data_IF_997857012440
#
_entry.id   IF_997857012440
#
_cell.length_a   1.000
_cell.length_b   1.000
_cell.length_c   1.000
_cell.angle_alpha   90.00
_cell.angle_beta   90.00
_cell.angle_gamma   90.00
#
_symmetry.space_group_name_H-M   'P 1'
#
loop_
_entity.id
_entity.type
_entity.pdbx_description
1 polymer ?
#
# COMPACT_ATOMS: atom_id res chain seq x y z
N UNK A 1 9.82 -58.43 -10.24
CA UNK A 1 10.76 -57.23 -10.37
C UNK A 1 10.79 -56.87 -9.02
N UNK A 2 11.92 -57.45 -8.44
CA UNK A 2 12.53 -56.35 -7.20
C UNK A 2 13.06 -55.07 -7.34
N UNK A 3 12.20 -54.13 -6.73
CA UNK A 3 11.98 -52.87 -6.50
C UNK A 3 13.49 -52.31 -5.19
N UNK A 4 14.29 -51.99 -6.19
CA UNK A 4 15.70 -51.40 -5.66
C UNK A 4 15.40 -50.54 -4.31
N UNK A 5 16.30 -51.13 -3.06
CA UNK A 5 16.13 -50.21 -1.97
C UNK A 5 16.34 -48.71 -2.11
N UNK A 6 17.30 -48.46 -3.07
CA UNK A 6 17.61 -47.17 -3.52
C UNK A 6 16.47 -45.59 -3.57
N UNK A 7 15.43 -46.79 -4.59
CA UNK A 7 14.29 -46.62 -5.11
C UNK A 7 13.19 -46.40 -3.85
N UNK A 8 13.04 -46.98 -3.13
CA UNK A 8 12.09 -46.76 -1.60
C UNK A 8 12.64 -45.76 -0.93
N UNK A 9 13.89 -45.58 -0.87
CA UNK A 9 14.98 -44.59 0.06
C UNK A 9 14.59 -43.28 -0.63
N UNK A 10 14.65 -43.28 -1.52
CA UNK A 10 14.55 -41.66 -2.48
C UNK A 10 12.77 -41.23 -2.47
N UNK A 11 12.27 -42.01 -2.45
CA UNK A 11 10.05 -42.23 -2.29
C UNK A 11 10.58 -41.47 -0.96
N UNK A 12 10.94 -42.39 0.22
CA UNK A 12 11.01 -41.74 1.26
C UNK A 12 11.31 -40.42 1.97
N UNK A 13 12.62 -40.07 1.27
CA UNK A 13 12.82 -38.82 1.43
C UNK A 13 11.86 -37.49 0.76
N UNK A 14 11.41 -37.67 -0.22
CA UNK A 14 10.85 -36.65 -0.94
C UNK A 14 9.41 -36.74 0.10
N UNK A 15 8.94 -37.70 0.32
CA UNK A 15 7.38 -37.65 0.92
C UNK A 15 7.73 -36.79 2.42
N UNK A 16 8.55 -37.71 3.16
CA UNK A 16 9.17 -36.16 4.65
C UNK A 16 9.51 -35.06 3.82
N UNK A 17 10.07 -34.98 2.76
CA UNK A 17 10.57 -33.44 2.53
C UNK A 17 8.98 -32.13 2.28
N UNK A 18 8.42 -33.28 1.59
CA UNK A 18 7.08 -32.36 1.43
C UNK A 18 6.20 -32.40 2.38
N UNK A 19 5.97 -33.28 3.44
CA UNK A 19 5.24 -33.13 4.85
C UNK A 19 5.99 -32.22 5.47
N UNK A 20 7.41 -32.23 5.63
CA UNK A 20 7.99 -30.82 6.92
C UNK A 20 7.70 -29.50 5.90
N UNK A 21 7.82 -29.44 4.61
CA UNK A 21 7.31 -28.41 3.64
C UNK A 21 6.10 -28.09 4.03
N UNK A 22 5.06 -28.81 3.90
CA UNK A 22 3.62 -28.64 4.45
C UNK A 22 3.60 -28.45 6.19
N UNK A 23 4.32 -28.86 6.90
CA UNK A 23 4.44 -29.01 8.84
C UNK A 23 4.61 -27.29 8.66
N UNK A 24 5.54 -27.07 7.89
CA UNK A 24 6.43 -25.53 7.82
C UNK A 24 5.59 -24.32 7.74
N UNK A 25 5.07 -24.77 6.21
CA UNK A 25 3.75 -23.81 5.89
C UNK A 25 2.39 -23.58 6.74
N UNK A 26 2.32 -24.99 7.42
CA UNK A 26 0.77 -24.67 7.97
C UNK A 26 1.20 -24.44 9.61
N UNK A 27 2.42 -24.12 10.37
CA UNK A 27 3.03 -24.16 11.29
C UNK A 27 3.48 -22.64 11.39
N UNK A 28 3.37 -21.60 10.46
CA UNK A 28 3.51 -20.40 10.48
C UNK A 28 2.51 -19.83 11.31
N UNK A 29 3.31 -18.84 12.55
CA UNK A 29 2.54 -18.41 13.41
C UNK A 29 1.54 -17.48 12.83
N UNK A 30 0.36 -17.45 13.17
CA UNK A 30 -0.31 -16.42 12.55
C UNK A 30 -1.63 -16.36 13.90
N UNK A 31 -1.78 -14.91 14.15
CA UNK A 31 -2.62 -14.18 14.86
C UNK A 31 -4.09 -14.64 14.85
N UNK A 32 -5.12 -15.32 16.06
CA UNK A 32 -6.15 -15.66 15.78
C UNK A 32 -6.90 -14.16 14.81
N UNK A 33 -7.95 -14.56 14.39
CA UNK A 33 -8.89 -13.21 14.43
C UNK A 33 -9.52 -12.26 14.79
N UNK A 34 -9.65 -13.29 15.87
CA UNK A 34 -10.23 -12.68 17.27
C UNK A 34 -8.57 -11.25 17.91
N UNK A 35 -8.05 -12.24 18.20
CA UNK A 35 -6.91 -11.10 18.30
C UNK A 35 -6.41 -10.45 17.35
N UNK A 36 -6.06 -10.35 15.63
CA UNK A 36 -6.34 -9.30 14.93
C UNK A 36 -7.44 -8.35 15.11
N UNK A 37 -8.97 -8.58 15.57
CA UNK A 37 -9.73 -7.51 15.81
C UNK A 37 -8.91 -6.74 16.63
N UNK A 38 -8.85 -7.96 18.49
CA UNK A 38 -8.25 -6.50 19.25
C UNK A 38 -7.33 -5.90 18.82
N UNK A 39 -6.53 -6.06 18.15
CA UNK A 39 -4.96 -5.00 17.73
C UNK A 39 -6.04 -3.85 16.85
N UNK A 40 -6.65 -4.15 16.06
CA UNK A 40 -7.18 -2.86 15.97
C UNK A 40 -8.40 -2.06 16.31
N UNK A 41 -9.32 -3.02 17.13
CA UNK A 41 -10.26 -2.38 17.61
C UNK A 41 -9.95 -0.96 18.31
N UNK A 42 -8.75 -0.36 18.73
CA UNK A 42 -8.63 1.48 19.23
C UNK A 42 -8.05 1.47 17.99
N UNK A 43 -9.11 3.13 17.64
CA UNK A 43 -8.38 3.62 16.73
C UNK A 43 -7.00 4.21 17.04
N UNK A 44 -6.20 4.57 15.72
CA UNK A 44 -4.89 5.08 15.94
C UNK A 44 -4.66 6.60 16.45
N UNK A 45 -3.85 6.84 17.15
CA UNK A 45 -3.43 8.41 17.62
C UNK A 45 -4.06 8.90 17.01
N UNK A 46 -4.79 10.39 17.30
CA UNK A 46 -4.98 11.40 15.95
C UNK A 46 -3.97 12.02 15.50
N UNK A 47 -3.95 12.61 14.39
CA UNK A 47 -3.19 13.24 13.86
C UNK A 47 -2.80 14.59 14.74
N UNK A 48 -1.62 15.49 14.92
CA UNK A 48 -1.44 16.73 15.37
C UNK A 48 -1.96 17.77 14.76
N UNK A 49 -2.47 18.46 15.47
CA UNK A 49 -3.48 19.60 15.05
C UNK A 49 -3.16 20.79 13.67
N UNK A 50 -1.63 20.09 13.34
CA UNK A 50 -0.98 20.73 12.39
C UNK A 50 -0.65 19.77 10.81
N UNK A 51 -0.33 20.45 10.06
CA UNK A 51 0.01 19.62 9.20
C UNK A 51 1.19 18.43 9.45
N UNK A 52 1.17 17.27 8.40
CA UNK A 52 2.25 15.88 9.09
C UNK A 52 3.23 16.21 8.25
N UNK A 53 4.58 16.00 8.98
CA UNK A 53 6.16 15.39 8.31
C UNK A 53 5.77 14.27 7.83
N UNK A 54 5.49 13.13 6.93
CA UNK A 54 5.47 12.27 6.16
C UNK A 54 6.27 11.92 4.66
N UNK A 55 6.87 10.58 5.20
CA UNK A 55 8.09 9.93 4.72
C UNK A 55 7.16 8.99 3.83
N UNK A 56 7.36 8.29 2.69
CA UNK A 56 7.06 7.37 1.69
C UNK A 56 7.77 6.98 1.07
N UNK A 57 8.17 5.75 1.20
CA UNK A 57 8.97 4.57 0.96
C UNK A 57 8.17 3.84 0.09
N UNK A 58 8.93 3.68 -1.54
CA UNK A 58 7.91 2.59 -2.38
C UNK A 58 8.76 2.81 -3.64
N UNK A 59 7.26 2.92 -4.94
CA UNK A 59 8.04 2.15 -5.97
C UNK A 59 6.71 3.40 -6.78
N UNK A 60 6.66 3.16 -7.99
CA UNK A 60 6.01 4.21 -8.80
C UNK A 60 4.43 4.14 -9.31
N UNK A 61 4.03 3.08 -8.51
CA UNK A 61 2.60 3.67 -7.77
C UNK A 61 2.61 4.72 -6.28
N UNK A 62 3.75 5.17 -5.82
CA UNK A 62 3.59 6.10 -4.77
C UNK A 62 3.50 7.66 -5.89
N UNK A 63 4.80 7.37 -6.70
CA UNK A 63 4.45 8.73 -7.51
C UNK A 63 5.11 9.43 -7.07
N UNK A 64 5.11 10.94 -7.74
CA UNK A 64 5.50 12.03 -7.53
C UNK A 64 4.00 13.21 -7.13
N UNK A 65 3.20 12.83 -8.25
CA UNK A 65 2.10 13.95 -8.24
C UNK A 65 0.59 13.23 -7.04
N UNK A 66 0.79 12.16 -6.44
CA UNK A 66 0.24 11.33 -5.84
C UNK A 66 0.23 11.92 -4.07
N UNK A 67 1.79 12.36 -3.77
CA UNK A 67 2.10 12.85 -2.45
C UNK A 67 2.09 14.55 -2.66
N UNK A 68 1.97 15.51 -4.03
CA UNK A 68 1.85 16.50 -4.53
C UNK A 68 0.34 16.66 -4.35
N UNK A 69 -0.71 15.95 -4.64
CA UNK A 69 -2.15 16.57 -4.60
C UNK A 69 -2.30 15.71 -3.14
N UNK A 70 -1.54 15.11 -2.24
CA UNK A 70 -2.42 14.93 -1.06
C UNK A 70 -1.56 16.32 0.17
N UNK A 71 -0.46 16.69 -0.21
CA UNK A 71 0.15 17.82 0.48
C UNK A 71 -0.67 19.14 0.02
N UNK A 72 -1.42 19.53 -1.28
CA UNK A 72 -2.19 20.53 -1.37
C UNK A 72 -3.97 20.25 -0.62
N UNK A 73 -4.53 18.99 -0.06
CA UNK A 73 -5.48 18.36 0.45
C UNK A 73 -5.59 18.65 1.91
N UNK A 74 -3.87 18.28 2.45
CA UNK A 74 -3.95 18.64 3.60
C UNK A 74 -3.83 19.42 4.61
N UNK A 75 -3.33 19.89 5.59
CA UNK A 75 -3.42 20.86 6.51
C UNK A 75 -2.11 21.68 6.60
N UNK A 76 -2.26 23.07 6.65
CA UNK A 76 -1.54 24.13 6.47
C UNK A 76 -0.02 23.08 7.11
N UNK A 77 0.97 23.25 6.55
CA UNK A 77 2.25 22.90 7.36
C UNK A 77 2.44 21.27 6.99
N UNK A 78 1.39 20.81 6.00
CA UNK A 78 2.12 19.27 5.32
C UNK A 78 3.37 19.35 4.89
N UNK A 79 3.92 18.25 5.13
CA UNK A 79 5.36 18.38 4.11
C UNK A 79 5.63 17.20 4.07
N UNK A 80 6.10 16.40 3.25
CA UNK A 80 7.07 14.94 3.05
C UNK A 80 8.22 15.38 1.73
N UNK A 81 8.48 13.94 2.40
CA UNK A 81 10.04 13.06 1.55
C UNK A 81 9.43 11.66 1.00
N UNK A 82 10.10 11.26 0.21
CA UNK A 82 9.97 10.06 0.01
C UNK A 82 11.71 9.47 -0.75
N UNK A 83 11.43 7.93 -1.21
CA UNK A 83 12.30 7.37 -1.28
C UNK A 83 11.48 5.90 -2.76
N UNK A 84 12.06 6.09 -3.56
CA UNK A 84 10.98 5.41 -4.91
C UNK A 84 12.26 5.00 -5.78
N UNK A 85 11.99 3.73 -6.63
CA UNK A 85 12.03 2.75 -7.73
C UNK A 85 11.08 2.13 -8.44
N UNK A 86 11.45 1.25 -9.30
CA UNK A 86 10.93 0.78 -10.12
C UNK A 86 10.68 -0.36 -10.12
N UNK A 87 9.09 -0.74 -9.44
CA UNK A 87 8.82 -1.88 -9.62
C UNK A 87 9.84 -1.94 -7.84
N UNK A 88 10.20 -1.57 -6.94
CA UNK A 88 11.18 -1.57 -5.88
C UNK A 88 10.23 -2.52 -4.72
N UNK A 89 10.78 -3.47 -4.35
CA UNK A 89 10.32 -3.92 -2.84
C UNK A 89 11.06 -3.56 -1.85
N UNK A 90 10.46 -3.08 -0.51
CA UNK A 90 10.71 -3.47 0.76
C UNK A 90 11.96 -3.74 1.31
N UNK A 91 12.45 -4.86 0.75
CA UNK A 91 13.50 -5.66 0.94
C UNK A 91 14.80 -4.85 -0.03
N UNK A 92 14.49 -4.57 -0.95
CA UNK A 92 15.44 -3.76 -2.13
C UNK A 92 16.14 -2.28 -1.33
N UNK A 93 14.61 -1.90 -1.23
CA UNK A 93 15.20 -0.59 -0.74
C UNK A 93 16.06 -0.85 1.26
N UNK A 94 15.66 -2.23 1.57
CA UNK A 94 16.13 -2.18 2.91
C UNK A 94 17.96 -2.80 2.97
N UNK A 95 18.17 -3.63 2.05
CA UNK A 95 19.51 -4.32 1.90
C UNK A 95 20.49 -3.53 0.99
N UNK A 96 21.71 -3.03 1.58
CA UNK A 96 22.68 -2.31 0.70
C UNK A 96 23.06 -2.93 -0.19
N UNK A 97 23.08 -4.31 -0.88
CA UNK A 97 23.72 -4.92 -1.59
C UNK A 97 22.46 -4.98 -2.95
N UNK A 98 21.31 -4.73 -2.63
CA UNK A 98 20.08 -4.63 -3.38
C UNK A 98 20.03 -3.42 -4.83
N UNK A 99 19.98 -3.90 -5.59
CA UNK A 99 19.70 -3.01 -6.82
C UNK A 99 18.21 -2.34 -7.28
N UNK A 100 18.24 -1.06 -6.67
CA UNK A 100 16.37 -0.28 -6.85
C UNK A 100 16.78 0.35 -8.56
N UNK A 101 15.76 -0.39 -9.19
CA UNK A 101 15.94 0.09 -10.52
C UNK A 101 15.27 1.80 -10.67
N UNK A 102 15.55 2.29 -11.35
CA UNK A 102 15.23 3.79 -11.79
C UNK A 102 15.81 4.80 -10.44
N UNK A 103 15.99 4.09 -9.45
CA UNK A 103 16.87 5.35 -8.35
C UNK A 103 16.76 6.58 -8.42
N UNK A 104 17.91 6.90 -9.74
CA UNK A 104 18.26 8.61 -9.50
C UNK A 104 17.33 9.18 -10.33
N UNK A 105 16.50 8.44 -11.47
CA UNK A 105 15.20 8.76 -12.32
C UNK A 105 14.16 9.18 -11.17
N UNK A 106 13.83 8.41 -10.05
CA UNK A 106 12.77 8.32 -9.11
C UNK A 106 13.23 9.43 -8.06
N UNK A 107 14.44 9.47 -7.99
CA UNK A 107 14.92 10.65 -6.50
C UNK A 107 15.79 12.22 -7.25
N UNK A 108 15.98 12.08 -8.46
CA UNK A 108 16.37 13.36 -8.59
C UNK A 108 15.27 14.44 -8.25
N UNK A 109 15.26 14.84 -6.97
CA UNK A 109 13.96 16.28 -6.73
C UNK A 109 14.30 16.53 -5.08
N UNK A 110 13.97 17.62 -4.82
CA UNK A 110 14.41 18.24 -3.05
C UNK A 110 13.58 17.56 -2.39
N UNK A 111 13.07 16.54 -2.80
CA UNK A 111 12.22 15.91 -1.65
C UNK A 111 12.67 14.79 -0.92
N UNK A 112 13.72 14.15 -1.94
CA UNK A 112 14.73 12.94 -2.48
C UNK A 112 14.74 12.75 -0.52
N UNK A 113 15.22 12.00 0.18
CA UNK A 113 15.97 11.57 1.81
C UNK A 113 16.38 10.01 1.60
N UNK A 114 17.58 9.73 1.71
CA UNK A 114 17.53 8.11 1.75
C UNK A 114 17.00 7.17 3.27
N UNK A 115 16.21 6.28 2.81
CA UNK A 115 14.94 5.25 3.67
C UNK A 115 15.66 5.10 4.46
N UNK A 116 16.47 4.73 5.17
CA UNK A 116 17.26 3.96 6.26
C UNK A 116 17.27 5.43 7.10
N UNK A 117 17.79 6.27 6.15
CA UNK A 117 18.26 7.64 7.33
C UNK A 117 16.78 8.27 8.03
N UNK A 118 15.91 8.25 7.25
CA UNK A 118 14.29 9.07 7.58
C UNK A 118 13.97 8.25 8.74
N UNK A 119 13.87 6.91 8.45
CA UNK A 119 13.24 5.68 8.72
C UNK A 119 13.78 5.63 10.41
N UNK A 120 14.71 5.91 10.58
CA UNK A 120 15.62 6.21 11.87
C UNK A 120 15.86 7.49 12.71
N UNK A 121 15.27 8.47 11.53
CA UNK A 121 15.64 9.71 12.67
C UNK A 121 14.34 10.21 13.74
N UNK A 122 13.58 9.65 13.22
CA UNK A 122 12.89 9.97 14.26
C UNK A 122 12.14 11.34 14.19
N UNK A 123 12.04 12.04 13.25
CA UNK A 123 11.88 13.46 12.69
C UNK A 123 9.78 13.10 12.33
N UNK A 124 9.74 11.94 11.40
CA UNK A 124 8.26 11.81 10.64
C UNK A 124 7.33 11.38 11.40
N UNK A 125 5.82 12.21 11.79
CA UNK A 125 4.89 12.15 11.95
C UNK A 125 4.09 11.06 11.62
N UNK A 126 4.27 10.60 10.43
CA UNK A 126 4.05 9.02 9.89
C UNK A 126 5.23 8.50 8.82
N UNK A 127 5.14 7.27 8.53
CA UNK A 127 5.56 7.02 7.58
C UNK A 127 4.91 6.15 6.76
N UNK A 128 4.92 5.66 5.73
CA UNK A 128 4.25 5.01 4.45
C UNK A 128 4.84 3.77 4.09
N UNK A 129 5.11 2.73 3.91
CA UNK A 129 5.34 1.70 3.22
C UNK A 129 4.88 1.14 2.24
N UNK A 130 5.32 0.84 1.09
CA UNK A 130 4.32 0.42 -0.21
C UNK A 130 5.37 -0.39 -1.01
N UNK A 131 4.74 -2.02 -0.51
CA UNK A 131 5.12 -3.33 -1.23
C UNK A 131 5.02 -3.17 -2.83
N UNK A 132 6.09 -3.81 -3.52
CA UNK A 132 6.16 -3.90 -4.94
C UNK A 132 4.68 -4.83 -5.52
N UNK A 133 4.71 -4.50 -6.21
CA UNK A 133 3.39 -5.18 -7.44
C UNK A 133 4.25 -6.43 -7.69
N UNK A 134 4.31 -7.88 -8.14
CA UNK A 134 2.69 -8.40 -7.68
C UNK A 134 3.01 -8.80 -6.05
N UNK A 135 2.11 -8.69 -5.40
CA UNK A 135 2.15 -9.04 -4.08
C UNK A 135 2.56 -10.63 -3.82
N UNK A 136 2.29 -11.18 -4.90
CA UNK A 136 2.60 -12.98 -4.29
C UNK A 136 4.20 -12.98 -4.36
N UNK A 137 5.15 -12.67 -5.49
CA UNK A 137 5.70 -12.66 -5.83
C UNK A 137 6.58 -11.51 -4.45
N UNK A 138 6.48 -10.82 -4.42
CA UNK A 138 6.98 -10.16 -2.94
C UNK A 138 6.97 -10.90 -1.73
N UNK A 139 5.75 -11.47 -1.53
CA UNK A 139 6.21 -12.72 -0.47
C UNK A 139 6.70 -13.58 -0.44
N UNK A 140 6.90 -14.02 -1.83
CA UNK A 140 7.47 -15.41 -2.17
C UNK A 140 9.35 -15.42 -1.75
N UNK A 141 9.40 -14.18 -2.84
CA UNK A 141 10.87 -13.89 -3.62
C UNK A 141 11.24 -12.89 -2.77
N UNK A 142 10.86 -11.83 -2.34
CA UNK A 142 11.04 -10.75 -1.20
C UNK A 142 10.70 -10.75 0.31
N UNK A 143 10.47 -11.81 0.75
CA UNK A 143 10.05 -11.91 1.93
C UNK A 143 9.56 -10.49 2.86
N UNK A 144 8.31 -10.09 2.05
CA UNK A 144 8.17 -8.83 2.37
C UNK A 144 7.07 -8.64 3.86
N UNK A 145 6.10 -9.39 4.44
CA UNK A 145 6.22 -9.11 6.02
C UNK A 145 7.42 -9.01 6.78
N UNK A 146 8.51 -10.11 6.81
CA UNK A 146 9.85 -9.53 6.84
C UNK A 146 10.38 -8.48 6.88
N UNK A 147 10.44 -7.93 5.81
CA UNK A 147 11.19 -6.61 5.68
C UNK A 147 10.31 -5.45 5.64
N UNK A 148 9.09 -5.70 5.62
CA UNK A 148 7.98 -4.68 6.90
C UNK A 148 7.80 -4.30 8.07
N UNK A 149 8.13 -5.38 8.65
CA UNK A 149 8.96 -5.72 10.37
C UNK A 149 10.05 -4.98 11.04
N UNK A 150 11.24 -5.56 9.87
CA UNK A 150 12.54 -4.12 9.64
C UNK A 150 12.15 -3.31 10.09
N UNK A 151 11.41 -2.56 8.80
CA UNK A 151 11.57 -1.08 8.77
C UNK A 151 10.52 -0.49 9.69
N UNK A 152 9.34 -1.11 10.06
CA UNK A 152 8.39 -0.84 11.33
C UNK A 152 9.28 -0.66 12.70
N UNK A 153 10.47 -1.98 12.88
CA UNK A 153 11.19 -1.68 14.02
C UNK A 153 12.35 -0.36 13.73
N UNK A 154 12.71 -0.66 13.14
CA UNK A 154 13.51 0.69 12.76
C UNK A 154 13.32 2.33 12.76
N UNK A 155 11.87 2.26 12.36
CA UNK A 155 11.34 3.37 12.48
C UNK A 155 10.68 4.16 14.37
N UNK A 156 10.27 2.63 14.65
CA UNK A 156 10.44 2.59 16.14
C UNK A 156 10.97 3.14 16.92
N UNK A 157 12.38 2.64 16.77
CA UNK A 157 13.25 2.84 17.68
C UNK A 157 13.81 4.23 17.51
N UNK A 158 13.85 4.96 16.36
CA UNK A 158 14.02 6.58 16.29
C UNK A 158 13.33 7.00 16.73
N UNK A 159 11.31 6.76 16.67
CA UNK A 159 10.51 7.48 17.14
C UNK A 159 9.21 6.45 17.49
N UNK A 160 9.05 6.17 18.76
CA UNK A 160 7.75 5.18 19.13
C UNK A 160 6.41 5.86 19.07
N UNK A 161 6.70 7.08 18.89
CA UNK A 161 5.21 7.66 18.33
C UNK A 161 5.47 8.06 17.18
N UNK A 162 5.98 8.08 16.08
CA UNK A 162 5.71 7.72 14.43
C UNK A 162 5.01 6.56 14.15
N UNK A 163 3.75 7.05 13.47
CA UNK A 163 2.71 6.07 12.85
C UNK A 163 3.40 5.70 11.59
N UNK A 164 2.75 4.02 12.02
CA UNK A 164 3.65 3.45 10.61
C UNK A 164 2.40 2.89 10.00
N UNK A 165 2.36 3.19 8.41
CA UNK A 165 0.97 2.89 7.14
C UNK A 165 1.74 1.66 6.47
N UNK A 166 1.18 0.65 5.93
CA UNK A 166 1.39 0.08 5.17
C UNK A 166 0.18 0.65 3.64
N UNK A 167 0.52 0.62 2.72
CA UNK A 167 -0.26 1.28 1.41
C UNK A 167 -0.34 -0.09 0.35
N UNK A 168 -1.70 -0.20 0.41
CA UNK A 168 -2.31 -1.53 -0.03
C UNK A 168 -2.52 -0.69 -1.44
N UNK A 169 -2.10 -1.59 -2.49
CA UNK A 169 -1.86 -0.85 -4.05
C UNK A 169 -2.95 -2.09 -4.71
N UNK A 170 -3.03 -1.61 -5.99
CA UNK A 170 -3.87 -2.69 -6.58
C UNK A 170 -2.76 -3.44 -7.95
N UNK A 171 -3.49 -4.39 -8.49
CA UNK A 171 -2.82 -5.14 -9.38
C UNK A 171 -2.84 -4.58 -11.11
N UNK A 172 -2.51 -5.69 -11.94
CA UNK A 172 -2.37 -4.78 -13.06
C UNK A 172 -3.76 -4.90 -13.58
N UNK A 173 -4.65 -4.49 -14.66
CA UNK A 173 -5.58 -4.50 -15.09
C UNK A 173 -5.98 -5.92 -15.71
N UNK A 174 -4.98 -6.36 -16.46
CA UNK A 174 -5.21 -7.35 -17.42
C UNK A 174 -5.17 -9.23 -16.86
N UNK A 175 -4.41 -8.79 -15.35
CA UNK A 175 -4.54 -9.95 -14.29
C UNK A 175 -5.59 -10.64 -14.61
N UNK A 176 -4.80 -12.20 -15.26
CA UNK A 176 -5.46 -13.45 -15.79
C UNK A 176 -6.79 -13.74 -14.37
N UNK A 177 -6.31 -14.05 -13.38
CA UNK A 177 -7.41 -13.93 -12.26
C UNK A 177 -8.45 -12.88 -11.63
N UNK A 178 -8.30 -11.92 -12.73
CA UNK A 178 -9.17 -10.85 -12.46
C UNK A 178 -8.65 -9.78 -11.39
N UNK A 179 -8.85 -8.63 -12.23
CA UNK A 179 -8.45 -6.91 -11.00
C UNK A 179 -9.37 -7.30 -9.53
N UNK A 180 -10.70 -7.34 -9.84
CA UNK A 180 -11.53 -6.87 -8.96
C UNK A 180 -11.31 -8.31 -7.85
N UNK A 181 -11.53 -9.30 -8.57
CA UNK A 181 -11.52 -10.80 -7.77
C UNK A 181 -9.89 -10.47 -7.04
N UNK A 182 -8.86 -10.53 -7.47
CA UNK A 182 -7.66 -9.91 -6.73
C UNK A 182 -7.24 -9.13 -5.86
N UNK A 183 -8.43 -7.68 -6.06
CA UNK A 183 -8.53 -6.97 -5.10
C UNK A 183 -9.33 -7.24 -3.76
N UNK A 184 -10.17 -7.79 -3.68
CA UNK A 184 -11.06 -8.75 -2.61
C UNK A 184 -10.31 -9.85 -2.02
N UNK A 185 -9.41 -10.96 -2.46
CA UNK A 185 -9.37 -11.83 -2.60
C UNK A 185 -8.01 -11.66 -1.32
N UNK A 186 -6.98 -10.93 -2.21
CA UNK A 186 -5.47 -10.58 -1.40
C UNK A 186 -5.66 -9.62 -0.24
N UNK A 187 -6.49 -8.88 0.23
CA UNK A 187 -6.45 -8.04 0.98
C UNK A 187 -6.21 -8.38 2.14
N UNK A 188 -7.14 -9.66 2.66
CA UNK A 188 -6.88 -10.38 3.86
C UNK A 188 -5.68 -11.48 4.14
N UNK A 189 -5.76 -12.02 2.45
CA UNK A 189 -4.92 -13.24 2.75
C UNK A 189 -3.10 -12.34 2.74
N UNK A 190 -2.88 -11.81 2.14
CA UNK A 190 -1.52 -11.13 1.63
C UNK A 190 -1.51 -10.36 2.49
N UNK A 191 -1.72 -9.02 2.58
CA UNK A 191 -1.77 -7.54 2.82
C UNK A 191 -2.19 -7.29 4.46
N UNK A 192 -3.17 -8.09 5.10
CA UNK A 192 -3.60 -8.50 6.65
C UNK A 192 -2.60 -9.20 6.90
N UNK A 193 -2.86 -10.79 6.53
CA UNK A 193 -2.16 -12.02 7.02
C UNK A 193 -0.70 -12.33 6.35
N UNK A 194 -0.07 -11.93 5.52
CA UNK A 194 1.34 -12.11 5.17
C UNK A 194 2.22 -10.98 5.48
N UNK A 195 1.80 -9.46 5.47
CA UNK A 195 2.40 -8.82 5.97
C UNK A 195 2.23 -8.05 7.72
N UNK A 196 1.01 -7.64 8.01
CA UNK A 196 0.71 -6.82 8.88
C UNK A 196 0.89 -7.73 9.65
N UNK A 197 0.42 -8.91 10.05
CA UNK A 197 0.75 -10.09 11.05
C UNK A 197 2.21 -10.24 11.34
N UNK A 198 2.83 -9.98 10.63
CA UNK A 198 4.27 -10.34 10.59
C UNK A 198 5.17 -9.32 11.23
N UNK A 199 4.14 -8.18 11.22
CA UNK A 199 4.60 -7.15 12.28
C UNK A 199 4.16 -7.51 13.81
N UNK A 200 3.34 -7.73 14.09
CA UNK A 200 2.85 -7.88 14.80
C UNK A 200 3.26 -9.16 15.81
N UNK A 201 3.40 -10.21 15.20
CA UNK A 201 4.11 -11.57 15.45
C UNK A 201 5.71 -11.04 16.13
N UNK A 202 6.70 -10.20 15.07
CA UNK A 202 7.75 -10.17 15.25
C UNK A 202 8.28 -9.27 16.18
N UNK A 203 7.71 -8.22 15.99
CA UNK A 203 7.96 -7.11 16.69
C UNK A 203 7.10 -6.51 18.02
N UNK A 204 5.94 -7.40 18.64
CA UNK A 204 4.60 -7.36 19.18
C UNK A 204 4.45 -5.90 19.61
N UNK A 205 4.43 -4.99 19.23
CA UNK A 205 4.12 -3.43 18.96
C UNK A 205 3.08 -2.86 19.88
N UNK A 206 3.21 -2.09 20.53
CA UNK A 206 2.64 -1.37 21.35
C UNK A 206 1.25 -0.41 20.17
N UNK A 207 2.05 -0.31 19.26
CA UNK A 207 0.77 0.33 18.22
C UNK A 207 1.29 -0.32 16.62
N UNK A 208 -0.10 -1.42 16.27
CA UNK A 208 0.38 -1.69 14.86
C UNK A 208 0.56 -0.75 14.14
N UNK A 209 1.44 -1.26 12.86
CA UNK A 209 1.33 -0.44 11.24
C UNK A 209 -0.12 -0.77 11.23
N UNK A 210 -0.54 0.34 10.40
CA UNK A 210 -2.45 0.48 9.86
C UNK A 210 -1.92 0.29 8.24
N UNK A 211 -3.35 0.08 8.12
CA UNK A 211 -3.40 -0.03 6.10
C UNK A 211 -4.01 1.45 5.96
N UNK A 212 -3.39 1.48 4.44
CA UNK A 212 -4.25 2.42 3.43
C UNK A 212 -4.58 2.06 2.59
N UNK A 213 -5.83 1.91 2.60
CA UNK A 213 -6.40 0.99 1.53
C UNK A 213 -7.25 1.30 -0.42
N UNK A 214 -6.05 1.37 -0.62
CA UNK A 214 -6.05 2.18 -1.71
C UNK A 214 -6.69 1.22 -2.76
N UNK A 215 -6.46 -0.19 -2.68
CA UNK A 215 -7.08 -1.05 -3.77
C UNK A 215 -8.38 -1.48 -3.45
N UNK A 216 -8.72 -1.56 -3.04
CA UNK A 216 -9.89 -1.49 -1.87
C UNK A 216 -10.77 -0.23 -2.21
N UNK A 217 -10.52 0.89 -2.02
CA UNK A 217 -11.27 2.14 -2.61
C UNK A 217 -11.62 1.99 -4.24
N UNK A 218 -10.41 2.06 -4.89
CA UNK A 218 -10.71 2.14 -6.64
C UNK A 218 -11.64 0.76 -6.39
N UNK A 219 -11.33 -0.19 -6.47
CA UNK A 219 -12.80 -1.85 -6.08
C UNK A 219 -13.97 -0.98 -5.96
N UNK A 220 -13.93 -0.40 -5.15
CA UNK A 220 -15.43 0.01 -4.52
C UNK A 220 -16.42 1.07 -5.74
N UNK A 221 -15.22 2.17 -6.02
CA UNK A 221 -15.32 3.18 -6.91
C UNK A 221 -15.88 2.79 -8.50
N UNK A 222 -14.92 1.83 -8.72
CA UNK A 222 -14.91 1.08 -9.86
C UNK A 222 -16.32 0.59 -10.05
N UNK A 223 -16.85 -0.61 -9.38
CA UNK A 223 -18.43 -1.12 -9.29
C UNK A 223 -19.21 -0.23 -9.08
N UNK A 224 -18.94 0.82 -8.78
CA UNK A 224 -20.14 2.00 -8.06
C UNK A 224 -20.20 2.97 -9.63
N UNK A 225 -19.01 2.85 -10.47
CA UNK A 225 -19.41 3.43 -11.91
C UNK A 225 -19.94 2.78 -12.46
N UNK A 226 -18.98 1.28 -12.96
CA UNK A 226 -20.01 0.23 -14.00
C UNK A 226 -21.16 -0.05 -13.37
N UNK A 227 -21.67 -0.24 -12.33
CA UNK A 227 -22.76 -0.77 -12.41
C UNK A 227 -24.05 0.52 -12.47
N UNK A 228 -23.65 1.73 -12.49
CA UNK A 228 -24.62 2.72 -12.85
C UNK A 228 -24.34 3.59 -14.32
N UNK A 229 -23.36 2.57 -15.23
CA UNK A 229 -23.15 3.30 -16.37
C UNK A 229 -22.47 4.35 -16.88
N UNK A 230 -21.38 4.95 -15.79
CA UNK A 230 -20.90 5.97 -15.77
C UNK A 230 -21.09 7.05 -14.51
N UNK A 231 -20.11 7.99 -14.46
CA UNK A 231 -20.43 9.29 -13.61
C UNK A 231 -19.21 10.49 -13.84
N UNK A 232 -19.97 11.67 -14.48
CA UNK A 232 -19.37 12.43 -15.58
C UNK A 232 -18.27 11.74 -16.38
N UNK A 233 -17.13 11.93 -16.41
CA UNK A 233 -16.41 11.67 -17.75
C UNK A 233 -15.47 10.43 -17.59
N UNK A 234 -15.85 9.38 -16.48
CA UNK A 234 -15.44 8.04 -15.75
C UNK A 234 -16.83 6.94 -16.30
N UNK A 235 -16.17 6.20 -17.49
CA UNK A 235 -17.58 4.99 -17.58
C UNK A 235 -16.73 3.67 -16.92
N UNK A 236 -15.45 3.25 -16.98
CA UNK A 236 -14.88 1.79 -16.74
C UNK A 236 -13.54 2.74 -15.90
N UNK A 237 -13.37 1.37 -15.48
CA UNK A 237 -11.90 1.28 -14.20
C UNK A 237 -10.40 2.21 -15.41
N UNK A 238 -10.86 2.05 -16.86
CA UNK A 238 -9.78 2.29 -17.06
C UNK A 238 -9.25 3.33 -17.94
N UNK A 239 -10.83 4.25 -17.23
CA UNK A 239 -10.18 5.83 -17.27
C UNK A 239 -9.79 6.23 -15.54
N UNK A 240 -9.27 5.39 -14.83
CA UNK A 240 -8.63 5.73 -14.17
C UNK A 240 -6.77 5.34 -13.95
N UNK A 241 -6.46 4.92 -15.82
CA UNK A 241 -5.28 4.50 -15.85
C UNK A 241 -4.59 5.41 -16.98
N UNK A 242 -3.23 5.71 -16.65
CA UNK A 242 -2.60 6.22 -17.58
C UNK A 242 -2.84 5.70 -19.36
N UNK A 243 -2.61 6.28 -20.91
CA UNK A 243 -2.39 5.75 -22.09
C UNK A 243 -0.89 6.35 -22.12
N UNK A 244 -0.14 5.44 -22.61
CA UNK A 244 1.03 5.46 -23.60
C UNK A 244 0.99 6.73 -25.03
N UNK A 245 2.07 7.60 -24.88
CA UNK A 245 2.00 7.82 -26.43
C UNK A 245 1.18 7.64 -27.64
N UNK A 246 1.34 6.04 -27.77
CA UNK A 246 0.51 5.45 -29.17
C UNK A 246 -0.98 5.43 -28.24
N UNK A 247 -1.29 5.63 -27.36
CA UNK A 247 -2.67 5.74 -27.57
C UNK A 247 -3.36 4.31 -26.36
N UNK A 248 -2.25 3.04 -26.26
CA UNK A 248 -2.53 2.21 -25.75
C UNK A 248 -2.46 2.07 -23.97
N UNK A 249 -3.37 1.53 -23.21
CA UNK A 249 -3.51 1.59 -21.64
C UNK A 249 -2.45 0.78 -21.01
N UNK A 250 -1.89 1.68 -19.71
CA UNK A 250 -1.02 1.40 -19.28
C UNK A 250 -1.71 0.70 -18.28
N UNK A 251 -1.59 -0.66 -17.95
CA UNK A 251 -2.41 -1.61 -17.47
C UNK A 251 -2.13 -1.32 -15.36
N UNK A 252 -0.99 -0.40 -14.96
CA UNK A 252 -0.58 -0.88 -13.96
C UNK A 252 -0.92 0.81 -13.28
N UNK A 253 -0.18 1.77 -13.99
CA UNK A 253 0.23 3.22 -13.82
C UNK A 253 -1.51 4.24 -13.74
N UNK A 254 -1.31 4.57 -12.32
CA UNK A 254 -3.27 5.70 -13.04
C UNK A 254 -2.68 6.97 -13.45
N UNK A 255 -3.72 7.72 -14.00
CA UNK A 255 -3.31 9.13 -14.22
C UNK A 255 -3.62 10.19 -13.23
N UNK A 256 -4.43 11.24 -13.08
CA UNK A 256 -4.47 12.25 -12.25
C UNK A 256 -5.21 11.30 -11.93
N UNK A 257 -6.41 11.36 -12.57
CA UNK A 257 -8.07 10.87 -11.58
C UNK A 257 -7.85 9.94 -10.75
N UNK A 258 -6.99 8.70 -10.93
CA UNK A 258 -6.20 7.78 -10.18
C UNK A 258 -5.99 8.42 -9.02
N UNK A 259 -4.68 8.97 -9.16
CA UNK A 259 -3.87 9.99 -8.65
C UNK A 259 -4.72 10.45 -7.31
N UNK A 260 -5.66 11.48 -7.77
CA UNK A 260 -6.73 12.18 -6.43
C UNK A 260 -7.38 11.03 -6.15
N UNK A 261 -8.07 10.51 -6.45
CA UNK A 261 -8.40 8.83 -5.47
C UNK A 261 -7.48 8.39 -4.57
N UNK A 262 -6.69 8.32 -4.51
CA UNK A 262 -5.47 7.41 -3.79
C UNK A 262 -5.20 8.58 -2.71
N UNK A 263 -5.13 9.68 -3.46
CA UNK A 263 -4.65 11.23 -2.27
C UNK A 263 -5.52 11.54 -1.33
N UNK A 264 -7.02 11.06 -1.56
CA UNK A 264 -7.96 11.15 -0.78
C UNK A 264 -8.05 9.95 0.31
N UNK A 265 -7.29 9.01 -0.32
CA UNK A 265 -7.53 7.68 0.42
C UNK A 265 -6.44 7.74 1.62
N UNK A 266 -5.64 8.13 1.25
CA UNK A 266 -4.46 8.82 2.17
C UNK A 266 -4.60 9.35 3.42
N UNK A 267 -5.17 10.58 2.55
CA UNK A 267 -5.43 11.92 3.23
C UNK A 267 -6.57 11.35 4.55
N UNK A 268 -7.92 10.26 4.11
CA UNK A 268 -8.30 10.29 5.39
C UNK A 268 -8.19 9.34 6.19
N UNK A 269 -7.23 8.42 6.07
CA UNK A 269 -6.65 7.57 6.66
C UNK A 269 -5.93 8.44 7.26
N UNK A 270 -4.39 9.32 7.09
CA UNK A 270 -3.55 9.94 7.73
C UNK A 270 -4.13 10.86 8.88
N UNK A 271 -5.13 11.81 8.44
CA UNK A 271 -5.49 12.95 8.73
C UNK A 271 -6.86 12.63 9.90
N UNK A 272 -7.70 11.35 9.57
CA UNK A 272 -9.11 10.54 10.28
C UNK A 272 -9.78 11.39 10.18
N UNK A 273 -9.88 12.22 8.92
CA UNK A 273 -10.65 13.38 8.62
C UNK A 273 -11.71 12.51 7.19
N UNK A 274 -13.31 12.98 7.17
CA UNK A 274 -14.03 12.86 6.47
C UNK A 274 -13.72 13.55 4.74
N UNK A 275 -13.25 13.22 3.73
CA UNK A 275 -12.66 14.06 2.64
C UNK A 275 -13.09 14.55 1.83
N UNK A 276 -14.76 14.99 2.44
CA UNK A 276 -16.11 15.25 1.93
C UNK A 276 -16.22 16.65 1.83
N UNK A 277 -16.11 17.20 0.22
CA UNK A 277 -15.89 18.66 0.38
C UNK A 277 -14.67 19.66 0.12
N UNK A 278 -13.67 18.37 0.32
CA UNK A 278 -12.24 18.56 -0.32
C UNK A 278 -11.90 19.40 -2.07
N UNK A 279 -11.54 20.50 -2.72
CA UNK A 279 -10.92 20.80 -3.63
C UNK A 279 -10.81 19.38 -4.08
N UNK A 280 -11.50 19.85 -5.47
CA UNK A 280 -10.67 18.42 -6.71
C UNK A 280 -9.65 18.75 -8.25
N UNK A 281 -9.63 20.43 -7.62
CA UNK A 281 -8.41 20.98 -8.76
C UNK A 281 -7.64 21.37 -7.99
N UNK A 282 -5.95 20.24 -8.46
CA UNK A 282 -5.30 20.04 -7.78
C UNK A 282 -3.89 20.39 -9.34
N UNK A 283 -2.65 20.39 -8.48
CA UNK A 283 -1.29 20.53 -9.63
C UNK A 283 -0.74 19.63 -9.28
N UNK A 284 -0.03 18.88 -10.47
CA UNK A 284 0.77 17.84 -10.14
C UNK A 284 2.10 18.34 -9.73
N UNK A 285 3.31 17.60 -8.90
CA UNK A 285 4.74 17.89 -8.79
C UNK A 285 5.37 18.94 -9.07
N UNK A 286 5.19 18.94 -10.76
CA UNK A 286 5.94 19.90 -11.33
C UNK A 286 5.18 21.09 -11.28
N UNK A 287 4.22 21.31 -10.87
CA UNK A 287 3.48 23.11 -10.97
C UNK A 287 2.48 22.73 -11.91
N UNK A 288 2.39 22.11 -13.12
CA UNK A 288 1.18 21.74 -13.94
C UNK A 288 -0.08 21.30 -13.33
N UNK A 289 -1.07 22.12 -13.44
CA UNK A 289 -2.77 21.69 -13.37
C UNK A 289 -2.51 20.26 -13.82
N UNK A 290 -3.48 19.69 -12.94
CA UNK A 290 -3.82 17.92 -13.00
C UNK A 290 -5.20 17.89 -13.82
N UNK A 291 -5.50 16.96 -14.28
CA UNK A 291 -6.65 16.59 -14.87
C UNK A 291 -7.64 16.55 -13.33
N UNK A 292 -8.88 17.13 -13.79
CA UNK A 292 -9.57 17.03 -12.73
C UNK A 292 -11.35 16.13 -12.79
N UNK A 293 -11.60 15.55 -12.15
CA UNK A 293 -12.97 14.86 -12.22
C UNK A 293 -14.09 16.30 -11.93
N UNK A 294 -15.15 15.42 -12.33
CA UNK A 294 -16.09 16.46 -12.24
C UNK A 294 -16.61 16.52 -11.16
N UNK A 295 -17.44 17.86 -10.60
CA UNK A 295 -17.76 17.47 -9.29
C UNK A 295 -18.47 16.43 -8.76
N UNK A 296 -19.35 15.88 -9.44
CA UNK A 296 -20.07 15.05 -9.54
C UNK A 296 -19.37 13.87 -9.06
N UNK A 297 -17.86 13.21 -9.68
CA UNK A 297 -16.85 12.17 -9.84
C UNK A 297 -16.56 12.69 -8.46
N UNK A 298 -15.98 13.75 -8.19
CA UNK A 298 -15.25 13.92 -6.88
C UNK A 298 -16.14 13.87 -6.07
N UNK A 299 -17.37 14.05 -5.65
CA UNK A 299 -18.44 13.88 -4.20
C UNK A 299 -18.16 12.14 -4.01
N UNK A 300 -18.38 11.44 -5.60
CA UNK A 300 -18.94 10.10 -5.03
C UNK A 300 -17.31 9.72 -4.77
N UNK A 301 -16.47 9.90 -5.43
CA UNK A 301 -14.81 9.68 -4.58
C UNK A 301 -14.49 9.97 -3.25
N UNK A 302 -14.92 10.74 -2.57
CA UNK A 302 -14.67 11.35 -1.63
C UNK A 302 -15.82 10.71 -0.81
N UNK A 303 -17.00 10.57 -1.06
CA UNK A 303 -17.67 9.25 -0.32
C UNK A 303 -17.75 7.67 -0.10
N UNK A 304 -16.82 7.63 -1.47
CA UNK A 304 -16.46 6.18 -1.02
C UNK A 304 -15.01 5.89 -0.64
N UNK A 305 -14.22 6.59 -0.55
CA UNK A 305 -13.04 6.67 0.60
C UNK A 305 -13.74 6.68 1.66
N UNK A 306 -14.63 7.61 2.16
CA UNK A 306 -14.26 7.47 3.43
C UNK A 306 -15.62 5.98 4.16
N UNK A 307 -16.37 5.79 3.16
CA UNK A 307 -16.96 4.51 3.62
C UNK A 307 -16.18 3.86 3.68
N UNK A 308 -15.22 3.30 2.84
CA UNK A 308 -14.32 2.43 2.82
C UNK A 308 -13.17 2.30 3.97
N UNK A 309 -12.47 3.28 4.56
CA UNK A 309 -11.81 3.65 5.19
C UNK A 309 -12.35 3.27 6.97
N UNK A 310 -13.63 4.19 6.73
CA UNK A 310 -14.34 3.77 8.06
C UNK A 310 -15.01 2.45 8.30
N UNK A 311 -15.15 1.75 7.61
CA UNK A 311 -15.66 -0.05 7.39
C UNK A 311 -14.49 -0.69 7.68
N UNK A 312 -12.92 -0.33 7.87
CA UNK A 312 -12.45 -1.18 7.82
C UNK A 312 -11.18 -1.29 9.18
N UNK A 313 -11.24 -1.57 10.11
CA UNK A 313 -10.46 -1.49 11.34
C UNK A 313 -8.93 -1.24 11.41
N UNK A 314 -7.98 -2.27 10.56
CA UNK A 314 -7.01 -2.25 9.94
C UNK A 314 -6.48 -1.13 9.54
N UNK A 315 -7.35 0.25 9.41
CA UNK A 315 -6.90 2.07 9.26
C UNK A 315 -6.64 2.27 10.25
N UNK A 316 -7.01 2.44 11.12
CA UNK A 316 -7.33 2.49 12.53
C UNK A 316 -8.18 3.95 12.40
N UNK A 317 -9.08 4.27 11.85
CA UNK A 317 -9.58 5.55 11.16
C UNK A 317 -10.86 5.28 12.46
N UNK A 318 -11.40 5.75 13.27
CA UNK A 318 -12.68 6.40 13.98
C UNK A 318 -14.13 5.20 13.28
N UNK A 319 -14.52 4.90 13.84
CA UNK A 319 -16.00 4.42 13.29
C UNK A 319 -16.73 5.11 13.78
#
# INVERSE_FOLDING_TARGET
MMIDRTTILLGLAVVIAAAVALWVVLSRPALSPEKLRETYSDPAPGPPGRGLHLFHLGHSLVGRDMPAMLAQLANDGHRYESQLGWGTSLKQHYEPGETINGFEAENDHPRFRPAREAASSGEYDAIVFTEMVEIRDAIKYHQSGKYLSRWAALAREGNPQTRLYLYETWHKLDDPDGWLDRLDRDIDRYWIGELLQQDLIRNTPERPVYLIPAGQVMARFVREVEASGGIGDITSREDLFQRKEDGTLDPIHINDLGAYLVALTHYAVLYQTSPMGLRHRLDRADGTAADAPTQATARLMQRVVWDVVTNRPETGVPQ
#
